data_IF_340939768171
#
_entry.id   IF_340939768171
#
_cell.length_a   1.000
_cell.length_b   1.000
_cell.length_c   1.000
_cell.angle_alpha   90.00
_cell.angle_beta   90.00
_cell.angle_gamma   90.00
#
_symmetry.space_group_name_H-M   'P 1'
#
loop_
_entity.id
_entity.type
_entity.pdbx_description
1 polymer ?
#
# COMPACT_ATOMS: atom_id res chain seq x y z
N UNK A 1 10.12 0.54 26.27
CA UNK A 1 9.99 1.39 26.45
C UNK A 1 8.15 2.21 25.55
N UNK A 2 7.35 2.93 26.12
CA UNK A 2 6.04 2.80 25.61
C UNK A 2 5.97 3.71 24.89
N UNK A 3 5.47 3.38 23.51
CA UNK A 3 5.32 4.32 22.08
C UNK A 3 4.26 4.95 22.48
N UNK A 4 4.18 6.31 22.72
CA UNK A 4 2.82 6.87 22.53
C UNK A 4 2.08 6.48 20.97
N UNK A 5 0.81 6.07 21.43
CA UNK A 5 0.28 5.68 20.22
C UNK A 5 -0.14 6.70 19.03
N UNK A 6 0.47 8.40 19.65
CA UNK A 6 0.17 9.35 18.85
C UNK A 6 1.13 9.18 17.50
N UNK A 7 2.36 8.24 17.93
CA UNK A 7 3.72 8.44 17.10
C UNK A 7 3.68 6.63 16.50
N UNK A 8 2.44 5.96 16.70
CA UNK A 8 2.62 4.71 16.13
C UNK A 8 2.47 4.83 14.19
N UNK A 9 1.69 6.29 13.73
CA UNK A 9 1.53 5.82 12.48
C UNK A 9 3.01 6.14 11.87
N UNK A 10 4.07 7.08 12.32
CA UNK A 10 5.65 7.25 11.68
C UNK A 10 5.87 5.98 10.97
N UNK A 11 5.37 4.76 11.28
CA UNK A 11 6.48 3.49 11.19
C UNK A 11 6.27 3.25 9.14
N UNK A 12 4.47 3.20 8.75
CA UNK A 12 4.62 3.25 7.99
C UNK A 12 4.22 4.49 7.26
N UNK A 13 4.42 5.67 7.67
CA UNK A 13 4.60 6.92 6.91
C UNK A 13 6.22 7.30 6.49
N UNK A 14 6.76 6.54 7.21
CA UNK A 14 8.61 6.75 7.29
C UNK A 14 8.67 6.18 5.95
N UNK A 15 7.90 5.07 5.86
CA UNK A 15 8.03 3.78 4.49
C UNK A 15 7.70 4.41 3.23
N UNK A 16 6.41 5.32 3.34
CA UNK A 16 5.61 6.24 2.58
C UNK A 16 6.58 6.78 1.76
N UNK A 17 6.82 7.81 2.92
CA UNK A 17 7.95 8.89 2.98
C UNK A 17 9.22 9.34 2.01
N UNK A 18 9.60 7.70 2.27
CA UNK A 18 10.84 7.68 1.95
C UNK A 18 10.99 7.30 0.19
N UNK A 19 9.77 6.04 -0.03
CA UNK A 19 9.73 5.55 -1.38
C UNK A 19 8.38 6.06 -2.36
N UNK A 20 7.53 7.01 -1.69
CA UNK A 20 6.87 6.99 -3.04
C UNK A 20 7.40 8.76 -3.16
N UNK A 21 7.27 8.77 -4.88
CA UNK A 21 8.21 9.82 -5.48
C UNK A 21 7.17 11.30 -5.62
N UNK A 22 6.04 11.27 -4.50
CA UNK A 22 5.29 12.21 -4.36
C UNK A 22 6.15 13.31 -3.14
N UNK A 23 6.58 11.87 -2.22
CA UNK A 23 7.24 12.94 -0.88
C UNK A 23 8.30 12.81 -0.90
N UNK A 24 9.07 12.07 -1.68
CA UNK A 24 10.68 12.37 -1.81
C UNK A 24 10.97 12.94 -2.99
N UNK A 25 10.17 14.39 -4.10
CA UNK A 25 10.43 14.88 -4.15
C UNK A 25 10.71 16.38 -3.76
N UNK A 26 10.09 16.24 -2.00
CA UNK A 26 10.18 16.93 -0.91
C UNK A 26 11.45 17.21 -0.45
N UNK A 27 12.07 16.75 -1.24
CA UNK A 27 13.77 16.57 -0.61
C UNK A 27 14.72 16.21 -1.63
N UNK A 28 14.36 15.30 -2.91
CA UNK A 28 14.92 14.95 -3.95
C UNK A 28 14.40 15.41 -5.28
N UNK A 29 15.84 16.40 -5.84
CA UNK A 29 15.26 16.63 -7.28
C UNK A 29 15.28 15.65 -8.15
N UNK A 30 15.89 14.74 -8.00
CA UNK A 30 15.94 13.52 -8.88
C UNK A 30 15.58 12.02 -8.21
N UNK A 31 15.26 11.07 -9.28
CA UNK A 31 14.95 9.84 -8.51
C UNK A 31 15.88 8.77 -8.36
N UNK A 32 17.46 9.46 -9.12
CA UNK A 32 18.66 8.92 -9.04
C UNK A 32 19.87 9.57 -7.86
N UNK A 33 19.20 10.39 -7.14
CA UNK A 33 20.13 10.92 -5.83
C UNK A 33 20.71 9.83 -5.51
N UNK A 34 22.10 9.86 -5.26
CA UNK A 34 22.63 8.70 -4.20
C UNK A 34 22.27 8.39 -2.76
N UNK A 35 21.79 10.31 -2.36
CA UNK A 35 21.71 10.00 -0.74
C UNK A 35 20.36 9.01 -0.92
N UNK A 36 19.09 9.42 -1.18
CA UNK A 36 17.73 8.93 -1.52
C UNK A 36 18.05 7.01 -1.78
N UNK A 37 19.12 6.94 -2.75
CA UNK A 37 19.47 5.28 -2.90
C UNK A 37 20.40 4.54 -1.28
N UNK A 38 20.98 5.43 -1.15
CA UNK A 38 21.41 5.13 0.41
C UNK A 38 20.53 5.36 1.46
N UNK A 39 19.69 6.51 1.65
CA UNK A 39 18.12 5.93 2.42
C UNK A 39 17.52 4.95 2.19
N UNK A 40 17.44 4.43 1.08
CA UNK A 40 16.82 3.10 0.47
C UNK A 40 17.34 1.98 0.87
N UNK A 41 18.52 2.00 1.25
CA UNK A 41 19.04 0.77 1.55
C UNK A 41 19.29 0.55 2.93
N UNK A 42 19.70 2.48 3.54
CA UNK A 42 19.01 2.23 5.29
C UNK A 42 17.85 1.40 6.34
N UNK A 43 16.59 1.71 5.08
CA UNK A 43 15.03 1.27 4.97
C UNK A 43 15.45 -0.41 5.15
N UNK A 44 15.72 -0.45 3.79
CA UNK A 44 15.68 -1.78 4.13
C UNK A 44 16.54 -2.71 4.93
N UNK A 45 17.85 -2.12 4.94
CA UNK A 45 18.30 -3.23 6.26
C UNK A 45 17.72 -2.89 7.55
N UNK A 46 17.11 -1.85 7.94
CA UNK A 46 16.25 -1.20 9.14
C UNK A 46 15.38 -2.59 9.23
N UNK A 47 14.37 -2.75 7.90
CA UNK A 47 13.02 -3.30 8.11
C UNK A 47 13.25 -5.02 7.85
N UNK A 48 14.66 -4.88 7.67
CA UNK A 48 15.03 -6.68 7.92
C UNK A 48 15.42 -7.12 9.45
N UNK A 49 16.21 -5.83 10.20
CA UNK A 49 16.08 -6.02 11.55
C UNK A 49 14.66 -5.91 12.34
N UNK A 50 13.85 -4.76 12.25
CA UNK A 50 12.86 -4.92 12.96
C UNK A 50 11.80 -6.34 12.66
N UNK A 51 12.04 -6.70 11.84
CA UNK A 51 11.08 -7.72 10.93
C UNK A 51 11.69 -9.23 11.82
N UNK A 52 13.25 -9.17 12.12
CA UNK A 52 13.89 -10.23 12.84
C UNK A 52 13.27 -9.53 14.31
N UNK A 53 13.88 -8.93 14.90
CA UNK A 53 12.91 -8.10 15.86
C UNK A 53 11.43 -8.02 16.69
N UNK A 54 10.69 -8.42 15.49
CA UNK A 54 9.42 -8.11 15.96
C UNK A 54 8.98 -9.83 15.38
N UNK A 55 10.07 -10.81 15.33
CA UNK A 55 9.17 -12.08 15.12
C UNK A 55 8.37 -12.70 15.81
N UNK A 56 8.64 -13.05 17.17
CA UNK A 56 7.50 -13.45 17.90
C UNK A 56 6.09 -12.88 18.11
N UNK A 57 5.92 -11.85 17.68
CA UNK A 57 4.93 -10.99 17.45
C UNK A 57 3.67 -11.77 16.48
N UNK A 58 4.78 -12.55 15.51
CA UNK A 58 4.11 -12.88 14.27
C UNK A 58 3.15 -14.10 14.96
N UNK A 59 2.04 -14.54 14.07
CA UNK A 59 0.79 -15.26 14.10
C UNK A 59 1.84 -16.55 13.58
N UNK A 60 1.23 -17.66 13.75
CA UNK A 60 1.64 -19.28 13.28
C UNK A 60 1.99 -18.89 11.68
N UNK A 61 0.74 -18.41 11.13
CA UNK A 61 1.06 -18.38 9.39
C UNK A 61 2.45 -17.42 9.12
N UNK A 62 2.13 -16.26 9.95
CA UNK A 62 3.20 -15.23 9.45
C UNK A 62 4.67 -15.37 9.70
N UNK A 63 4.71 -16.11 10.83
CA UNK A 63 5.98 -16.86 11.11
C UNK A 63 6.51 -17.84 9.89
N UNK A 64 6.04 -18.65 9.43
CA UNK A 64 5.91 -19.56 8.32
C UNK A 64 6.42 -18.77 7.92
N UNK A 65 5.64 -18.16 6.89
CA UNK A 65 5.92 -17.53 6.13
C UNK A 65 7.47 -16.51 5.59
N UNK A 66 7.33 -16.13 6.72
CA UNK A 66 9.02 -15.04 6.98
C UNK A 66 9.87 -16.02 7.29
N UNK A 67 9.82 -17.64 7.72
CA UNK A 67 11.09 -18.37 7.52
C UNK A 67 11.50 -18.94 5.93
N UNK A 68 9.87 -19.23 5.31
CA UNK A 68 9.94 -19.66 3.94
C UNK A 68 10.69 -18.41 2.93
N UNK A 69 10.05 -17.39 3.45
CA UNK A 69 10.79 -16.21 2.73
C UNK A 69 12.76 -15.95 2.99
N UNK A 70 12.96 -16.56 4.27
CA UNK A 70 14.48 -16.47 4.69
C UNK A 70 15.53 -17.47 3.80
N UNK A 71 14.30 -18.99 3.66
CA UNK A 71 14.76 -19.82 3.17
C UNK A 71 14.69 -19.81 1.45
N UNK A 72 13.70 -19.21 0.98
CA UNK A 72 14.16 -18.81 -0.30
C UNK A 72 14.97 -17.83 -0.76
N UNK A 73 15.82 -16.84 0.08
CA UNK A 73 16.84 -15.67 0.23
C UNK A 73 18.08 -16.55 0.22
N UNK A 74 18.18 -17.93 1.36
CA UNK A 74 19.14 -18.68 1.84
C UNK A 74 19.84 -19.70 0.68
N UNK A 75 18.41 -20.25 -0.24
CA UNK A 75 18.64 -20.81 -1.27
C UNK A 75 19.39 -19.86 -2.53
N UNK A 76 19.19 -18.52 -2.64
CA UNK A 76 19.41 -18.26 -4.10
C UNK A 76 21.00 -17.73 -3.31
N UNK A 77 21.52 -17.28 -2.29
CA UNK A 77 22.88 -16.75 -1.54
C UNK A 77 23.60 -18.63 -1.89
N UNK A 78 23.20 -19.55 -1.36
CA UNK A 78 23.71 -20.73 -2.35
C UNK A 78 24.13 -21.17 -3.13
N UNK A 79 23.07 -20.57 -4.36
CA UNK A 79 22.73 -20.89 -5.72
C UNK A 79 24.26 -20.06 -6.04
N UNK A 80 24.57 -18.61 -6.02
CA UNK A 80 24.51 -17.59 -5.93
C UNK A 80 26.80 -18.27 -5.65
N UNK A 81 26.63 -18.53 -4.60
CA UNK A 81 28.09 -19.27 -4.22
C UNK A 81 28.53 -20.35 -4.85
N UNK A 82 27.40 -21.25 -5.08
CA UNK A 82 28.27 -22.66 -5.76
C UNK A 82 28.21 -22.15 -7.50
N UNK A 83 27.48 -21.50 -7.94
CA UNK A 83 27.37 -20.78 -9.71
C UNK A 83 28.98 -20.23 -10.00
N UNK A 84 28.92 -19.06 -8.61
CA UNK A 84 29.66 -17.46 -9.33
C UNK A 84 30.58 -17.46 -8.20
N UNK A 85 30.79 -18.30 -6.92
CA UNK A 85 32.06 -18.40 -6.15
C UNK A 85 31.91 -16.45 -5.44
N UNK A 86 30.34 -16.50 -5.76
CA UNK A 86 30.00 -14.94 -4.57
C UNK A 86 29.18 -14.92 -3.75
N UNK A 87 28.60 -14.45 -2.90
CA UNK A 87 27.19 -14.81 -2.02
C UNK A 87 25.78 -14.01 -2.52
N UNK A 88 26.35 -13.03 -3.37
CA UNK A 88 25.19 -12.10 -3.92
C UNK A 88 26.10 -11.43 -5.01
N UNK A 89 25.88 -12.42 -6.38
CA UNK A 89 26.07 -12.04 -7.21
C UNK A 89 25.37 -10.82 -8.38
N UNK A 90 24.39 -11.28 -8.40
CA UNK A 90 23.58 -10.15 -8.88
C UNK A 90 22.20 -9.66 -7.80
N UNK A 91 22.98 -8.28 -6.81
CA UNK A 91 22.02 -7.86 -5.83
C UNK A 91 20.53 -7.29 -5.91
N UNK A 92 20.12 -7.09 -7.28
CA UNK A 92 19.14 -6.81 -7.72
C UNK A 92 17.87 -7.99 -7.95
N UNK A 93 18.45 -9.12 -8.14
CA UNK A 93 17.76 -10.63 -7.91
C UNK A 93 17.17 -10.58 -6.43
N UNK A 94 18.21 -10.37 -5.18
CA UNK A 94 17.61 -10.19 -4.10
C UNK A 94 16.75 -9.69 -3.81
N UNK A 95 16.87 -8.55 -3.76
CA UNK A 95 16.32 -6.65 -4.31
C UNK A 95 14.78 -7.19 -4.04
N UNK A 96 14.10 -8.28 -5.21
CA UNK A 96 13.24 -8.83 -5.57
C UNK A 96 12.46 -9.55 -4.66
N UNK A 97 13.08 -9.75 -3.69
CA UNK A 97 12.86 -10.72 -2.52
C UNK A 97 13.19 -9.87 -1.24
N UNK A 98 13.84 -8.93 -0.94
CA UNK A 98 14.20 -8.14 -0.18
C UNK A 98 13.15 -7.29 0.32
N UNK A 99 12.67 -6.70 -0.70
CA UNK A 99 11.68 -6.16 -1.15
C UNK A 99 9.82 -6.26 -0.06
N UNK A 100 9.97 -7.20 0.36
CA UNK A 100 8.88 -7.65 1.34
C UNK A 100 9.33 -7.92 2.57
N UNK A 101 10.70 -7.96 3.04
CA UNK A 101 10.81 -7.49 4.46
C UNK A 101 9.70 -6.88 5.17
N UNK A 102 9.40 -5.11 4.69
CA UNK A 102 8.64 -4.33 4.67
C UNK A 102 7.25 -4.70 5.91
N UNK A 103 6.82 -5.67 4.96
CA UNK A 103 5.67 -6.35 4.99
C UNK A 103 5.77 -7.33 6.49
N UNK A 104 6.87 -7.99 6.91
CA UNK A 104 6.94 -8.55 8.10
C UNK A 104 7.19 -7.37 9.57
N UNK A 105 8.34 -6.37 8.90
CA UNK A 105 8.49 -5.45 9.71
C UNK A 105 7.33 -4.69 10.62
N UNK A 106 6.91 -3.96 9.28
CA UNK A 106 5.26 -3.32 9.28
C UNK A 106 4.11 -4.18 10.50
N UNK A 107 3.99 -5.28 9.29
CA UNK A 107 2.72 -6.33 10.63
C UNK A 107 3.54 -6.69 11.92
N UNK A 108 4.60 -6.78 11.75
CA UNK A 108 5.37 -7.33 13.77
C UNK A 108 5.08 -6.34 14.79
N UNK A 109 5.53 -4.92 14.10
CA UNK A 109 5.21 -3.46 15.12
C UNK A 109 3.66 -3.52 15.22
N UNK A 110 2.80 -3.15 14.34
CA UNK A 110 1.39 -3.35 14.55
C UNK A 110 0.94 -4.18 15.53
N UNK A 111 1.57 -5.42 15.57
CA UNK A 111 0.72 -6.58 16.51
C UNK A 111 1.75 -6.60 17.56
N UNK A 112 2.50 -5.66 17.93
CA UNK A 112 3.03 -5.40 19.65
C UNK A 112 2.25 -3.81 19.84
N UNK A 113 2.39 -3.26 18.69
CA UNK A 113 2.12 -2.06 19.75
C UNK A 113 0.71 -1.40 19.42
N UNK A 114 -0.03 -2.01 18.84
CA UNK A 114 -1.53 -1.93 18.07
C UNK A 114 -1.33 -0.73 17.31
N UNK A 115 -2.73 -0.16 16.73
CA UNK A 115 -3.12 0.23 15.40
C UNK A 115 -3.08 1.43 15.83
N UNK A 116 -2.70 2.34 15.01
CA UNK A 116 -2.33 3.51 15.34
C UNK A 116 -3.87 4.61 15.15
N UNK A 117 -4.08 5.90 15.36
CA UNK A 117 -5.50 6.89 14.40
C UNK A 117 -5.51 6.48 13.14
N UNK A 118 -6.28 5.82 12.42
CA UNK A 118 -6.28 5.83 11.14
C UNK A 118 -6.81 7.51 10.63
N UNK A 119 -7.35 8.10 11.52
CA UNK A 119 -7.88 9.05 10.66
C UNK A 119 -6.92 10.06 10.36
N UNK A 120 -5.85 10.00 11.41
CA UNK A 120 -4.59 10.84 11.35
C UNK A 120 -3.38 10.39 9.98
N UNK A 121 -3.36 9.12 10.19
CA UNK A 121 -2.33 8.88 9.46
C UNK A 121 -2.83 9.13 7.87
N UNK A 122 -4.42 9.19 7.58
CA UNK A 122 -4.98 9.25 6.51
C UNK A 122 -5.01 10.76 5.84
N UNK A 123 -5.48 11.56 6.92
CA UNK A 123 -5.05 12.97 6.68
C UNK A 123 -3.15 13.53 6.68
N UNK A 124 -2.26 12.81 7.27
CA UNK A 124 -1.38 12.92 6.83
C UNK A 124 -0.95 12.81 5.28
N UNK A 125 -1.49 11.65 5.03
CA UNK A 125 -1.25 11.02 3.52
C UNK A 125 -1.74 12.41 1.97
N UNK A 126 -2.86 12.72 2.81
CA UNK A 126 -4.06 13.52 2.02
C UNK A 126 -3.19 15.23 1.75
N UNK A 127 -2.86 15.21 3.05
CA UNK A 127 -2.20 16.24 3.00
C UNK A 127 -0.94 16.69 2.08
N UNK A 128 -0.23 15.26 2.01
CA UNK A 128 1.15 15.16 1.95
C UNK A 128 1.56 15.27 0.06
N UNK A 129 -0.03 14.36 -0.13
CA UNK A 129 -0.07 13.91 -1.63
C UNK A 129 -0.99 15.25 -2.01
N UNK A 130 -1.98 15.81 -1.75
CA UNK A 130 -2.02 17.61 -2.04
C UNK A 130 -1.16 18.84 -2.15
N UNK A 131 -0.31 18.71 -1.28
CA UNK A 131 1.03 19.60 -0.99
C UNK A 131 2.08 19.12 -2.04
N UNK A 132 2.09 17.82 -2.48
CA UNK A 132 3.23 17.32 -3.43
C UNK A 132 2.60 17.80 -4.87
N UNK A 133 1.60 17.58 -5.17
CA UNK A 133 0.41 17.66 -6.88
C UNK A 133 0.66 19.36 -6.71
N UNK A 134 0.43 20.07 -5.56
CA UNK A 134 0.43 21.89 -5.94
C UNK A 134 1.92 22.46 -5.43
N UNK A 135 2.79 21.85 -4.93
CA UNK A 135 4.46 22.55 -5.05
C UNK A 135 5.34 21.67 -5.98
N UNK A 136 5.22 20.37 -5.90
CA UNK A 136 6.33 19.76 -6.67
C UNK A 136 5.91 19.62 -7.84
N UNK A 137 4.50 18.99 -8.31
CA UNK A 137 4.06 18.71 -9.85
C UNK A 137 2.50 19.91 -10.29
N UNK A 138 2.77 21.13 -10.11
CA UNK A 138 1.77 22.32 -10.53
C UNK A 138 1.24 21.79 -11.54
N UNK A 139 1.62 21.50 -12.86
CA UNK A 139 1.90 21.19 -13.94
C UNK A 139 0.58 20.06 -14.47
N UNK A 140 0.94 18.81 -13.12
CA UNK A 140 0.05 18.06 -13.46
C UNK A 140 -1.49 18.40 -13.60
N UNK A 141 -1.49 19.76 -12.86
CA UNK A 141 -2.98 20.13 -12.67
C UNK A 141 -3.08 20.66 -13.29
N UNK A 142 -2.84 21.03 -14.50
CA UNK A 142 -2.85 21.95 -15.64
C UNK A 142 -3.94 21.00 -16.33
N UNK A 143 -5.23 21.93 -17.69
CA UNK A 143 -5.63 21.60 -18.37
C UNK A 143 -5.01 21.09 -19.62
N UNK A 144 -3.90 21.70 -20.06
CA UNK A 144 -2.68 21.27 -21.31
C UNK A 144 -2.15 19.73 -20.78
N UNK A 145 -1.39 19.56 -19.33
CA UNK A 145 -0.78 18.25 -19.64
C UNK A 145 -2.75 17.10 -19.64
N UNK A 146 -3.54 17.56 -19.11
CA UNK A 146 -4.74 16.82 -19.76
C UNK A 146 -4.45 16.37 -20.71
N UNK A 147 -4.64 17.60 -21.61
CA UNK A 147 -5.07 17.40 -23.23
C UNK A 147 -3.81 16.42 -23.88
N UNK A 148 -2.97 17.14 -23.55
CA UNK A 148 -1.24 16.49 -24.35
C UNK A 148 -0.71 14.91 -23.31
N UNK A 149 -2.16 14.44 -22.76
CA UNK A 149 -1.38 13.35 -21.97
C UNK A 149 -0.13 13.25 -21.25
N UNK A 150 0.67 14.33 -20.87
CA UNK A 150 1.67 14.82 -19.98
C UNK A 150 1.64 14.49 -18.77
N UNK A 151 1.84 12.72 -18.14
CA UNK A 151 1.25 11.87 -16.54
C UNK A 151 2.35 13.15 -15.64
N UNK A 152 2.23 13.88 -15.41
CA UNK A 152 3.27 14.72 -14.86
C UNK A 152 3.00 14.17 -12.87
N UNK A 153 2.00 13.09 -12.68
CA UNK A 153 2.32 12.92 -11.23
C UNK A 153 2.47 11.16 -11.44
N UNK A 154 3.09 10.87 -10.90
CA UNK A 154 3.59 9.17 -10.82
C UNK A 154 2.04 8.09 -10.54
N UNK A 155 2.05 7.39 -11.13
CA UNK A 155 1.00 6.10 -10.72
C UNK A 155 1.02 5.72 -9.36
N UNK A 156 2.21 5.79 -9.29
CA UNK A 156 1.95 4.95 -7.65
C UNK A 156 1.44 5.57 -6.46
N UNK A 157 1.78 7.16 -6.74
CA UNK A 157 1.23 8.58 -5.98
C UNK A 157 -0.53 7.99 -6.52
N UNK A 158 -0.22 8.15 -7.02
CA UNK A 158 -2.04 8.22 -7.85
C UNK A 158 -2.95 7.11 -7.36
N UNK A 159 -2.29 5.77 -7.02
CA UNK A 159 -3.00 4.73 -6.72
C UNK A 159 -2.59 4.31 -5.37
N UNK A 160 -2.03 5.24 -4.35
CA UNK A 160 -1.68 5.76 -2.96
C UNK A 160 -3.51 6.83 -2.96
N UNK A 161 -3.86 7.53 -3.77
CA UNK A 161 -5.30 8.58 -3.43
C UNK A 161 -6.29 7.39 -3.50
N UNK A 162 -6.16 6.02 -4.58
CA UNK A 162 -7.15 5.29 -4.58
C UNK A 162 -7.58 4.91 -3.00
N UNK A 163 -6.41 4.50 -1.76
CA UNK A 163 -6.75 4.00 -0.71
C UNK A 163 -7.60 5.12 0.21
N UNK A 164 -7.12 6.36 0.31
CA UNK A 164 -7.60 7.55 0.75
C UNK A 164 -9.12 7.74 -0.10
N UNK A 165 -9.56 7.52 -0.90
CA UNK A 165 -10.60 7.94 -1.39
C UNK A 165 -11.53 6.48 -0.79
N UNK A 166 -10.96 5.40 -0.86
CA UNK A 166 -12.17 4.23 0.00
C UNK A 166 -12.13 4.03 1.10
N UNK A 167 -11.08 4.74 2.17
CA UNK A 167 -11.14 5.34 3.52
C UNK A 167 -12.16 6.17 4.00
N UNK A 168 -12.38 7.51 2.96
CA UNK A 168 -13.30 8.84 3.33
C UNK A 168 -14.37 8.31 2.59
N UNK A 169 -14.86 7.25 1.64
CA UNK A 169 -16.15 6.71 1.03
C UNK A 169 -16.49 5.85 2.01
N UNK A 170 -15.96 5.19 3.00
CA UNK A 170 -16.57 3.95 4.40
C UNK A 170 -16.62 5.00 5.41
N UNK A 171 -15.86 6.08 5.54
CA UNK A 171 -16.37 7.43 6.52
C UNK A 171 -17.36 7.63 6.51
N UNK A 172 -17.70 8.61 5.08
CA UNK A 172 -18.98 8.50 4.88
C UNK A 172 -20.07 7.70 4.80
N UNK A 173 -20.42 6.90 4.47
CA UNK A 173 -20.85 5.63 4.67
C UNK A 173 -20.97 5.25 6.08
N UNK A 174 -20.52 5.33 7.08
CA UNK A 174 -20.54 4.96 8.62
C UNK A 174 -21.58 5.87 9.02
N UNK A 175 -20.64 7.15 8.94
CA UNK A 175 -21.21 8.20 10.19
C UNK A 175 -21.91 9.48 9.25
N UNK A 176 -21.64 9.33 7.74
CA UNK A 176 -22.30 10.74 7.31
C UNK A 176 -21.11 11.71 6.78
N UNK A 177 -21.29 12.78 6.69
CA UNK A 177 -20.98 14.58 6.83
C UNK A 177 -20.45 15.04 5.61
N UNK A 178 -20.84 16.21 4.93
CA UNK A 178 -20.16 16.66 3.38
C UNK A 178 -18.64 16.70 3.36
N UNK A 179 -17.96 17.17 4.56
CA UNK A 179 -16.83 16.99 4.11
C UNK A 179 -15.96 15.88 3.91
N UNK A 180 -16.49 14.12 4.20
CA UNK A 180 -15.82 13.70 4.24
C UNK A 180 -16.62 12.89 2.33
N UNK A 181 -17.68 12.79 2.14
CA UNK A 181 -18.32 12.96 0.52
C UNK A 181 -17.31 14.13 -0.02
N UNK A 182 -17.21 15.26 -0.05
CA UNK A 182 -16.52 16.26 -0.77
C UNK A 182 -14.68 15.43 -1.01
N UNK A 183 -13.95 15.07 0.10
CA UNK A 183 -12.75 14.50 0.19
C UNK A 183 -12.74 13.06 -0.54
N UNK A 184 -13.95 12.51 -0.74
CA UNK A 184 -14.03 11.42 -1.57
C UNK A 184 -13.89 11.60 -3.13
N UNK A 185 -14.85 12.30 -3.64
CA UNK A 185 -15.25 12.89 -4.59
C UNK A 185 -13.92 13.53 -5.31
N UNK A 186 -12.90 14.49 -4.44
CA UNK A 186 -11.87 15.42 -5.07
C UNK A 186 -11.07 13.71 -5.31
N UNK A 187 -10.87 13.15 -4.35
CA UNK A 187 -9.77 11.49 -4.82
C UNK A 187 -9.93 11.11 -6.07
N UNK A 188 -11.70 11.32 -6.03
CA UNK A 188 -12.20 10.34 -7.33
C UNK A 188 -11.90 11.18 -8.14
N UNK A 189 -12.57 12.54 -8.48
CA UNK A 189 -11.74 13.23 -9.56
C UNK A 189 -10.30 13.38 -9.75
N UNK A 190 -9.62 13.80 -9.00
CA UNK A 190 -7.88 13.72 -9.06
C UNK A 190 -7.59 12.46 -9.92
N UNK A 191 -7.87 11.52 -9.46
CA UNK A 191 -7.63 9.78 -10.24
C UNK A 191 -7.67 9.64 -11.57
N UNK A 192 -9.39 10.59 -11.64
CA UNK A 192 -9.93 10.68 -13.39
C UNK A 192 -8.54 11.69 -13.78
N UNK A 193 -8.62 12.75 -13.56
CA UNK A 193 -7.64 13.68 -14.01
C UNK A 193 -6.39 13.21 -14.34
N UNK A 194 -5.35 12.51 -13.49
CA UNK A 194 -4.37 11.88 -13.74
C UNK A 194 -3.88 10.79 -14.35
N UNK A 195 -5.04 10.45 -15.55
CA UNK A 195 -4.78 9.30 -16.60
C UNK A 195 -4.08 8.69 -16.44
N UNK A 196 -4.66 7.89 -15.39
CA UNK A 196 -3.78 6.48 -15.16
C UNK A 196 -4.99 5.31 -15.12
N UNK A 197 -4.76 4.55 -16.68
CA UNK A 197 -6.01 3.89 -16.76
C UNK A 197 -6.34 2.90 -16.11
N UNK A 198 -4.80 2.34 -16.06
CA UNK A 198 -4.78 1.15 -14.63
C UNK A 198 -5.27 1.62 -13.61
N UNK A 199 -5.34 2.45 -12.84
CA UNK A 199 -5.68 2.90 -12.00
C UNK A 199 -7.05 3.37 -11.62
N UNK A 200 -7.31 3.84 -13.42
CA UNK A 200 -9.54 3.74 -13.55
C UNK A 200 -10.27 2.41 -13.20
N UNK A 201 -9.08 1.30 -13.48
CA UNK A 201 -9.91 -0.14 -13.70
C UNK A 201 -9.66 -0.65 -11.90
N UNK A 202 -8.50 -0.38 -11.54
CA UNK A 202 -7.95 -0.49 -10.03
C UNK A 202 -9.58 0.24 -9.23
N UNK A 203 -10.13 1.41 -9.27
CA UNK A 203 -10.72 1.94 -8.93
C UNK A 203 -12.11 2.01 -8.57
N UNK A 204 -12.07 0.85 -10.02
CA UNK A 204 -14.34 0.75 -10.43
C UNK A 204 -13.58 -0.79 -9.12
N UNK A 205 -12.74 -1.92 -9.49
CA UNK A 205 -12.75 -2.61 -8.85
C UNK A 205 -12.81 -2.53 -7.29
N UNK A 206 -12.09 -1.57 -6.84
CA UNK A 206 -11.98 -1.40 -5.66
C UNK A 206 -13.25 -1.05 -4.60
N UNK A 207 -13.78 -0.16 -5.53
CA UNK A 207 -15.36 0.59 -5.23
C UNK A 207 -16.42 -0.90 -4.92
N UNK A 208 -16.19 -1.78 -5.74
CA UNK A 208 -17.21 -2.76 -6.18
C UNK A 208 -16.81 -3.56 -5.01
N UNK A 209 -15.47 -4.27 -4.60
CA UNK A 209 -15.21 -4.86 -3.09
C UNK A 209 -15.57 -4.58 -2.49
N UNK A 210 -15.47 -2.80 -2.16
CA UNK A 210 -15.59 -2.28 -1.08
C UNK A 210 -17.10 -1.93 -0.75
N UNK A 211 -17.76 -1.93 -1.77
CA UNK A 211 -19.63 -2.05 -1.30
C UNK A 211 -20.23 -3.32 -0.92
N UNK A 212 -19.33 -4.35 -1.81
CA UNK A 212 -19.69 -5.30 -1.22
C UNK A 212 -19.22 -6.39 0.19
N UNK A 213 -17.77 -5.81 0.70
CA UNK A 213 -17.54 -5.72 1.84
C UNK A 213 -17.89 -5.17 2.93
N UNK A 214 -18.97 -3.63 2.91
CA UNK A 214 -19.48 -3.09 3.67
C UNK A 214 -20.98 -3.53 4.25
N UNK A 215 -21.32 -4.41 2.97
CA UNK A 215 -22.38 -5.10 3.55
C UNK A 215 -22.08 -6.27 4.47
N UNK A 216 -21.23 -6.71 5.14
CA UNK A 216 -20.64 -7.25 5.86
C UNK A 216 -20.34 -6.24 7.43
N UNK A 217 -20.35 -5.01 7.29
CA UNK A 217 -19.41 -4.58 8.55
C UNK A 217 -20.44 -4.16 9.34
N UNK A 218 -20.37 -4.09 10.56
CA UNK A 218 -20.93 -3.45 11.98
C UNK A 218 -21.37 -2.44 11.56
N UNK A 219 -22.65 -2.04 11.69
CA UNK A 219 -22.94 -0.70 11.98
C UNK A 219 -23.32 0.26 10.73
N UNK A 220 -23.19 -0.33 9.77
CA UNK A 220 -22.70 0.35 8.47
C UNK A 220 -24.43 -0.25 7.63
N UNK A 221 -25.30 0.95 7.52
CA UNK A 221 -26.36 0.53 6.62
C UNK A 221 -26.01 1.26 6.15
N UNK A 222 -26.67 0.64 4.34
CA UNK A 222 -26.39 0.99 3.38
C UNK A 222 -27.97 1.33 2.84
N UNK A 223 -28.23 2.52 3.00
CA UNK A 223 -29.65 3.11 3.26
C UNK A 223 -29.44 4.26 1.44
N UNK A 224 -30.86 4.16 0.75
CA UNK A 224 -30.66 5.23 -0.33
C UNK A 224 -30.52 6.98 -0.23
N UNK A 225 -30.79 6.56 1.28
CA UNK A 225 -30.94 8.65 1.89
C UNK A 225 -29.36 8.63 1.74
N UNK A 226 -28.41 7.61 1.86
CA UNK A 226 -26.90 7.86 2.48
C UNK A 226 -26.52 8.03 0.56
N UNK A 227 -26.90 7.00 -0.37
CA UNK A 227 -26.23 7.31 -1.43
C UNK A 227 -26.79 8.29 -2.65
N UNK A 228 -27.82 8.66 -1.57
CA UNK A 228 -28.26 10.00 -3.12
C UNK A 228 -27.55 11.18 -2.65
N UNK A 229 -27.34 12.26 -2.19
CA UNK A 229 -25.92 12.83 -2.23
C UNK A 229 -24.67 12.23 -3.17
N UNK A 230 -24.48 11.42 -3.53
CA UNK A 230 -23.55 10.56 -4.45
C UNK A 230 -23.89 10.80 -5.57
N UNK A 231 -24.97 10.42 -6.11
CA UNK A 231 -25.36 10.81 -7.03
C UNK A 231 -25.95 12.42 -7.48
N UNK A 232 -26.10 13.01 -6.28
CA UNK A 232 -26.69 14.62 -6.44
C UNK A 232 -25.51 15.19 -7.05
N UNK A 233 -24.55 15.19 -5.94
CA UNK A 233 -23.47 15.96 -5.99
C UNK A 233 -22.81 16.34 -7.45
N UNK A 234 -22.17 14.74 -8.18
CA UNK A 234 -21.56 15.36 -9.32
C UNK A 234 -22.62 16.18 -10.21
N UNK A 235 -24.22 15.62 -10.08
CA UNK A 235 -24.70 16.15 -11.15
C UNK A 235 -25.18 17.85 -11.13
N UNK A 236 -24.98 18.30 -10.04
CA UNK A 236 -24.88 19.76 -9.59
C UNK A 236 -23.26 20.04 -9.59
N UNK A 237 -22.21 19.88 -9.83
CA UNK A 237 -20.61 20.22 -10.31
C UNK A 237 -21.05 19.62 -12.07
N UNK A 238 -21.79 18.87 -12.74
CA UNK A 238 -22.14 19.31 -13.92
C UNK A 238 -22.51 20.25 -14.28
N UNK A 239 -23.39 20.31 -13.47
CA UNK A 239 -25.09 21.17 -14.11
C UNK A 239 -23.94 22.75 -13.90
N UNK A 240 -23.31 22.54 -12.91
CA UNK A 240 -22.67 24.17 -12.36
C UNK A 240 -21.44 24.65 -12.88
N UNK A 241 -21.04 23.69 -13.65
CA UNK A 241 -19.82 24.74 -14.99
C UNK A 241 -19.02 23.37 -15.65
N UNK A 242 -19.38 22.33 -15.30
CA UNK A 242 -18.67 20.89 -15.57
C UNK A 242 -19.08 20.68 -17.22
N UNK A 243 -20.26 20.41 -17.27
CA UNK A 243 -20.52 20.65 -18.48
C UNK A 243 -19.63 21.87 -19.44
N UNK A 244 -19.76 23.02 -18.99
CA UNK A 244 -19.45 24.37 -20.04
C UNK A 244 -17.76 23.90 -19.78
N UNK A 245 -17.42 23.69 -19.36
CA UNK A 245 -15.57 23.25 -19.74
C UNK A 245 -15.75 22.03 -20.78
N UNK A 246 -16.34 20.83 -20.60
CA UNK A 246 -16.45 19.75 -21.66
C UNK A 246 -16.74 20.85 -23.32
N UNK A 247 -17.87 21.51 -22.68
CA UNK A 247 -18.27 21.78 -24.73
C UNK A 247 -17.46 23.06 -24.72
N UNK A 248 -17.20 23.48 -24.19
CA UNK A 248 -15.76 24.86 -24.95
C UNK A 248 -14.50 24.33 -24.54
N UNK A 249 -14.38 23.27 -24.71
CA UNK A 249 -12.58 22.08 -24.76
C UNK A 249 -12.84 20.80 -25.34
N UNK A 250 -13.40 20.49 -26.57
CA UNK A 250 -14.07 19.49 -27.47
C UNK A 250 -12.60 18.46 -27.40
N UNK A 251 -10.99 19.31 -26.83
CA UNK A 251 -9.81 17.94 -27.09
C UNK A 251 -9.90 17.08 -25.94
N UNK A 252 -10.83 17.86 -24.75
CA UNK A 252 -11.27 17.09 -23.63
C UNK A 252 -12.18 15.89 -23.76
N UNK A 253 -13.04 15.90 -24.60
CA UNK A 253 -14.02 14.97 -24.81
C UNK A 253 -12.95 14.05 -25.73
N UNK A 254 -12.24 14.45 -26.90
CA UNK A 254 -11.46 13.66 -27.53
C UNK A 254 -10.08 12.78 -27.02
N UNK A 255 -10.21 13.23 -25.75
CA UNK A 255 -8.67 12.78 -24.92
C UNK A 255 -9.49 11.68 -23.83
N UNK A 256 -10.88 12.04 -23.47
CA UNK A 256 -10.85 10.97 -22.45
C UNK A 256 -11.43 9.90 -23.94
N UNK A 257 -12.26 9.95 -24.77
CA UNK A 257 -12.65 9.08 -25.99
C UNK A 257 -11.58 7.82 -26.16
N UNK A 258 -10.55 8.54 -26.81
CA UNK A 258 -8.85 7.77 -26.81
C UNK A 258 -8.71 7.12 -25.44
N UNK A 259 -8.44 7.63 -24.45
CA UNK A 259 -7.84 7.11 -23.14
C UNK A 259 -9.32 5.56 -22.54
N UNK A 260 -10.28 5.29 -23.30
CA UNK A 260 -11.27 4.31 -22.96
C UNK A 260 -11.05 3.41 -24.66
N UNK A 261 -10.62 4.09 -25.50
CA UNK A 261 -10.53 2.89 -26.77
C UNK A 261 -9.44 2.58 -26.69
N UNK A 262 -7.63 2.69 -25.84
CA UNK A 262 -7.22 2.23 -25.46
C UNK A 262 -7.21 0.96 -24.27
N UNK A 263 -8.23 1.12 -23.18
CA UNK A 263 -8.60 0.15 -22.65
C UNK A 263 -9.23 -1.07 -23.60
N UNK A 264 -9.79 -0.66 -24.58
CA UNK A 264 -10.58 -1.17 -24.81
C UNK A 264 -9.73 -2.26 -25.99
N UNK A 265 -8.96 -1.74 -26.54
CA UNK A 265 -8.07 -2.02 -27.65
C UNK A 265 -6.75 -2.09 -27.66
N UNK A 266 -5.71 -2.77 -26.22
CA UNK A 266 -4.89 -2.79 -25.46
C UNK A 266 -3.39 -2.84 -26.59
N UNK A 267 -4.20 -4.06 -27.64
CA UNK A 267 -2.63 -3.65 -28.42
C UNK A 267 -2.93 -2.97 -29.93
N UNK A 268 -3.65 -2.16 -30.44
CA UNK A 268 -3.17 -1.00 -31.42
C UNK A 268 -2.26 -0.45 -30.62
N UNK A 269 -2.02 0.30 -30.17
CA UNK A 269 -1.37 1.69 -29.51
C UNK A 269 -1.09 1.74 -28.00
N UNK A 270 0.19 2.55 -28.12
CA UNK A 270 0.72 2.70 -26.62
C UNK A 270 1.08 1.90 -25.67
N UNK A 271 1.01 2.01 -24.03
CA UNK A 271 2.14 1.29 -23.47
C UNK A 271 1.28 0.04 -22.98
N UNK A 272 -0.19 -0.38 -23.38
CA UNK A 272 -0.76 -1.29 -23.45
C UNK A 272 0.22 -2.52 -24.53
N UNK A 273 0.07 -2.42 -25.56
CA UNK A 273 1.07 -3.18 -26.61
C UNK A 273 2.45 -2.95 -26.05
N UNK A 274 3.06 -2.54 -25.65
CA UNK A 274 4.25 -2.67 -24.88
C UNK A 274 5.05 -3.30 -24.30
N UNK A 275 3.67 -3.15 -23.60
CA UNK A 275 4.08 -4.53 -21.79
C UNK A 275 3.91 -5.84 -22.56
N UNK A 276 2.28 -6.00 -23.22
CA UNK A 276 2.14 -7.47 -24.23
C UNK A 276 3.49 -7.78 -24.88
N UNK A 277 4.22 -7.29 -25.64
CA UNK A 277 5.39 -6.96 -26.52
C UNK A 277 6.21 -7.81 -25.61
N UNK A 278 6.41 -7.01 -24.35
CA UNK A 278 7.19 -7.59 -23.55
C UNK A 278 7.09 -8.92 -23.02
N UNK A 279 6.11 -9.20 -22.17
CA UNK A 279 5.36 -10.56 -21.94
C UNK A 279 5.86 -11.78 -23.04
N UNK A 280 5.14 -11.21 -24.13
CA UNK A 280 5.58 -12.07 -25.47
C UNK A 280 7.09 -13.04 -25.49
N UNK A 281 7.99 -11.69 -25.41
CA UNK A 281 9.61 -11.77 -25.91
C UNK A 281 10.03 -12.68 -24.45
N UNK A 282 9.33 -12.53 -22.85
CA UNK A 282 9.96 -13.19 -21.98
C UNK A 282 9.01 -14.26 -21.82
N UNK A 283 7.77 -15.18 -22.54
CA UNK A 283 7.36 -15.84 -22.35
C UNK A 283 8.16 -17.47 -22.41
N UNK A 284 8.78 -17.27 -23.65
CA UNK A 284 9.52 -19.00 -24.02
C UNK A 284 10.63 -19.30 -22.45
N UNK A 285 11.34 -18.21 -22.04
CA UNK A 285 11.89 -18.46 -20.83
C UNK A 285 11.02 -18.63 -19.47
N UNK A 286 9.81 -18.23 -19.47
CA UNK A 286 8.72 -18.29 -18.36
C UNK A 286 8.35 -20.24 -18.59
N UNK A 287 7.97 -20.51 -19.59
CA UNK A 287 7.83 -21.79 -19.84
C UNK A 287 8.76 -22.53 -20.12
N UNK A 288 10.05 -22.49 -20.04
CA UNK A 288 10.95 -23.46 -19.91
C UNK A 288 11.50 -23.36 -18.74
N UNK A 289 11.32 -22.48 -17.66
CA UNK A 289 11.40 -22.38 -15.86
C UNK A 289 10.26 -22.05 -15.51
N UNK A 290 9.30 -22.62 -15.60
CA UNK A 290 7.53 -22.41 -15.01
C UNK A 290 7.77 -22.55 -13.06
N UNK A 291 8.40 -23.17 -12.90
CA UNK A 291 8.28 -23.78 -11.22
C UNK A 291 9.08 -22.59 -10.76
N UNK A 292 10.30 -22.64 -10.91
CA UNK A 292 11.09 -21.63 -9.93
C UNK A 292 11.99 -20.73 -11.01
N UNK A 293 11.17 -20.38 -12.22
CA UNK A 293 12.29 -19.21 -12.69
C UNK A 293 13.24 -19.33 -13.41
N UNK A 294 13.94 -18.50 -13.86
CA UNK A 294 15.17 -18.03 -14.35
C UNK A 294 16.43 -17.67 -13.29
N UNK A 295 15.81 -17.30 -12.06
CA UNK A 295 16.72 -16.66 -11.01
C UNK A 295 17.86 -16.28 -10.90
N UNK A 296 18.80 -16.70 -10.92
CA UNK A 296 20.37 -15.41 -11.12
C UNK A 296 21.00 -15.49 -12.73
N UNK A 297 20.43 -17.04 -13.40
CA UNK A 297 20.31 -16.78 -14.78
C UNK A 297 19.69 -16.20 -16.00
N UNK A 298 19.04 -15.28 -14.96
CA UNK A 298 18.02 -14.51 -15.86
C UNK A 298 18.41 -13.23 -15.82
N UNK A 299 18.95 -13.17 -14.45
CA UNK A 299 20.05 -11.14 -14.91
C UNK A 299 21.08 -11.36 -15.61
N UNK A 300 21.61 -12.69 -16.32
CA UNK A 300 22.47 -12.91 -17.12
C UNK A 300 22.01 -12.76 -18.77
N UNK A 301 20.97 -12.84 -19.53
CA UNK A 301 20.28 -12.78 -19.98
C UNK A 301 20.99 -11.55 -21.17
N UNK A 302 21.42 -11.34 -22.49
CA UNK A 302 21.64 -10.57 -22.84
C UNK A 302 20.36 -9.95 -23.77
N UNK A 303 19.14 -10.07 -23.09
CA UNK A 303 17.99 -9.91 -23.74
C UNK A 303 17.81 -8.05 -24.00
N UNK A 304 17.75 -7.33 -24.94
CA UNK A 304 17.24 -6.54 -24.09
C UNK A 304 16.11 -6.21 -24.94
N UNK A 305 15.42 -5.21 -24.56
CA UNK A 305 13.80 -4.52 -25.12
C UNK A 305 14.84 -3.01 -25.69
N UNK A 306 13.95 -2.75 -27.67
CA UNK A 306 14.19 -1.50 -27.78
C UNK A 306 13.02 -0.56 -28.44
N UNK A 307 12.94 0.20 -27.53
CA UNK A 307 11.38 1.20 -28.33
C UNK A 307 11.40 1.28 -29.71
N UNK A 308 10.11 0.99 -29.86
CA UNK A 308 9.37 0.53 -31.16
C UNK A 308 9.74 1.93 -32.02
N UNK A 309 9.78 3.32 -31.42
CA UNK A 309 9.59 4.72 -32.53
C UNK A 309 11.04 4.58 -32.59
N UNK A 310 12.51 4.61 -31.76
CA UNK A 310 13.13 4.61 -31.63
C UNK A 310 14.98 4.19 -32.18
N UNK A 311 13.98 2.91 -31.68
CA UNK A 311 15.53 1.91 -31.97
C UNK A 311 16.57 1.78 -30.72
N UNK A 312 16.32 2.53 -30.14
CA UNK A 312 17.07 2.94 -28.33
C UNK A 312 16.70 2.11 -27.69
N UNK A 313 17.65 1.48 -27.05
CA UNK A 313 17.73 0.18 -25.80
C UNK A 313 16.23 1.25 -24.91
N UNK A 314 15.29 0.22 -24.50
CA UNK A 314 14.53 1.10 -23.37
C UNK A 314 15.44 1.31 -21.94
N UNK A 315 16.13 0.19 -21.60
CA UNK A 315 17.29 0.37 -20.51
C UNK A 315 18.65 0.85 -21.18
N UNK A 316 18.76 2.16 -20.22
CA UNK A 316 20.18 2.44 -20.85
C UNK A 316 21.65 1.77 -20.57
N UNK A 317 21.11 1.27 -19.17
CA UNK A 317 22.31 0.42 -18.82
C UNK A 317 22.48 -0.83 -18.93
N UNK A 318 21.35 -1.46 -19.50
CA UNK A 318 21.97 -3.04 -20.64
C UNK A 318 22.41 -4.03 -19.71
N UNK A 319 22.09 -4.05 -18.71
CA UNK A 319 22.43 -5.16 -17.68
C UNK A 319 21.50 -5.96 -16.96
N UNK A 320 19.96 -5.13 -17.04
CA UNK A 320 19.17 -5.73 -16.48
C UNK A 320 17.93 -5.83 -16.59
N UNK A 321 17.48 -6.88 -16.42
CA UNK A 321 15.49 -7.17 -16.78
C UNK A 321 14.55 -6.42 -16.07
N UNK A 322 13.71 -5.05 -16.46
CA UNK A 322 13.07 -4.60 -15.34
C UNK A 322 11.96 -4.54 -16.12
N UNK A 323 10.77 -5.25 -15.17
CA UNK A 323 9.41 -5.47 -16.07
C UNK A 323 8.24 -4.42 -15.18
N UNK A 324 7.69 -4.11 -16.19
CA UNK A 324 6.74 -3.22 -15.78
C UNK A 324 5.51 -4.24 -14.80
N UNK A 325 4.71 -5.38 -15.61
CA UNK A 325 4.25 -6.01 -14.44
C UNK A 325 5.15 -6.74 -13.45
N UNK A 326 4.11 -7.12 -12.15
CA UNK A 326 4.44 -7.95 -11.63
C UNK A 326 4.88 -9.20 -11.56
N UNK A 327 3.44 -9.54 -12.05
CA UNK A 327 3.76 -11.06 -12.70
C UNK A 327 4.72 -11.71 -12.99
N UNK A 328 4.95 -10.68 -14.42
CA UNK A 328 6.34 -11.08 -15.52
C UNK A 328 6.87 -11.35 -14.68
N UNK A 329 7.67 -10.10 -14.01
CA UNK A 329 8.94 -10.05 -12.89
C UNK A 329 8.91 -11.15 -11.88
N UNK A 330 8.20 -11.67 -11.88
CA UNK A 330 7.95 -12.63 -10.37
C UNK A 330 8.01 -14.06 -11.25
N UNK A 331 7.33 -13.96 -12.09
CA UNK A 331 7.32 -15.97 -12.82
C UNK A 331 8.56 -15.93 -13.74
N UNK A 332 9.15 -14.83 -14.22
CA UNK A 332 10.21 -15.00 -15.08
C UNK A 332 11.53 -15.10 -13.85
N UNK A 333 11.94 -14.64 -12.72
CA UNK A 333 12.77 -15.05 -11.88
C UNK A 333 12.39 -16.01 -10.95
N UNK A 334 11.38 -16.09 -10.24
CA UNK A 334 11.19 -17.23 -9.68
C UNK A 334 10.02 -17.84 -9.68
N UNK A 335 9.51 -17.82 -11.19
CA UNK A 335 8.08 -18.71 -11.65
C UNK A 335 7.05 -18.62 -11.21
N UNK A 336 6.37 -19.44 -10.47
CA UNK A 336 5.19 -20.20 -9.91
C UNK A 336 5.32 -19.66 -8.50
N UNK A 337 6.57 -20.22 -7.82
CA UNK A 337 6.76 -20.32 -6.59
C UNK A 337 7.06 -19.07 -6.19
N UNK A 338 7.66 -17.87 -6.90
CA UNK A 338 7.93 -16.54 -6.79
C UNK A 338 6.51 -15.64 -6.96
N UNK A 339 5.40 -16.17 -7.46
CA UNK A 339 3.87 -15.44 -7.51
C UNK A 339 3.44 -15.99 -5.77
N UNK A 340 3.20 -17.73 -5.87
CA UNK A 340 2.67 -18.14 -4.56
C UNK A 340 3.29 -17.99 -3.25
N UNK A 341 4.66 -17.22 -3.22
CA UNK A 341 5.27 -16.86 -2.07
C UNK A 341 5.00 -15.89 -1.69
N UNK A 342 4.07 -14.66 -2.31
CA UNK A 342 3.77 -13.27 -2.09
C UNK A 342 2.32 -13.49 -1.79
N UNK A 343 1.35 -14.28 -2.49
CA UNK A 343 0.25 -14.30 -2.68
C UNK A 343 -0.30 -15.17 -1.67
N UNK A 344 -0.26 -16.60 -1.59
CA UNK A 344 -0.77 -17.36 -0.62
C UNK A 344 -0.88 -17.30 0.84
N UNK A 345 0.04 -16.63 1.09
CA UNK A 345 -0.35 -16.37 2.57
C UNK A 345 -1.49 -14.83 2.80
N UNK A 346 -1.55 -13.89 2.40
CA UNK A 346 -2.24 -13.07 2.32
C UNK A 346 -3.82 -13.00 1.96
N UNK A 347 -3.59 -14.02 0.72
CA UNK A 347 -5.31 -14.65 0.39
C UNK A 347 -5.71 -15.51 1.64
N UNK A 348 -4.90 -16.20 2.12
CA UNK A 348 -5.27 -17.35 3.13
C UNK A 348 -5.56 -16.75 4.49
N UNK A 349 -4.98 -15.35 4.62
CA UNK A 349 -4.83 -14.12 6.34
C UNK A 349 -6.59 -13.74 6.02
N UNK A 350 -6.66 -13.44 4.36
CA UNK A 350 -8.03 -12.63 4.08
C UNK A 350 -8.94 -13.55 4.25
N UNK A 351 -8.78 -14.99 3.56
CA UNK A 351 -10.02 -15.92 3.65
C UNK A 351 -10.05 -16.48 5.08
N UNK A 352 -9.55 -16.49 6.11
CA UNK A 352 -9.58 -16.10 7.73
C UNK A 352 -10.29 -15.37 8.04
N UNK A 353 -10.19 -13.92 7.83
CA UNK A 353 -10.78 -12.78 8.22
C UNK A 353 -12.20 -13.11 7.80
N UNK A 354 -12.48 -13.00 6.49
CA UNK A 354 -13.85 -12.97 5.65
C UNK A 354 -14.72 -14.45 6.46
N UNK A 355 -14.15 -15.35 6.73
CA UNK A 355 -15.03 -16.71 7.71
C UNK A 355 -15.03 -16.32 9.32
N UNK A 356 -14.71 -15.47 9.51
CA UNK A 356 -14.47 -15.24 11.14
C UNK A 356 -16.18 -14.52 11.32
N UNK A 357 -16.53 -15.13 12.40
CA UNK A 357 -18.04 -14.53 12.97
C UNK A 357 -18.23 -13.16 13.00
N UNK A 358 -16.91 -12.17 13.70
CA UNK A 358 -17.10 -11.40 13.96
C UNK A 358 -16.95 -10.44 12.65
N UNK A 359 -17.63 -9.18 12.48
CA UNK A 359 -17.74 -8.43 11.52
C UNK A 359 -16.81 -7.91 10.94
N UNK A 360 -16.49 -7.08 9.99
CA UNK A 360 -15.47 -6.48 9.16
C UNK A 360 -15.69 -4.86 10.21
N UNK A 361 -14.82 -3.90 9.95
CA UNK A 361 -15.41 -2.67 10.58
C UNK A 361 -14.79 -2.21 9.33
N UNK A 362 -15.28 -0.97 8.95
CA UNK A 362 -14.88 0.13 7.79
C UNK A 362 -13.77 0.38 7.18
N UNK A 363 -12.74 0.42 8.07
CA UNK A 363 -11.43 0.50 7.80
C UNK A 363 -10.76 -0.78 7.24
N UNK A 364 -11.44 -1.90 7.99
CA UNK A 364 -10.86 -3.21 7.43
C UNK A 364 -11.71 -3.35 5.88
N UNK A 365 -12.78 -2.75 5.45
CA UNK A 365 -13.04 -3.37 4.40
C UNK A 365 -12.36 -2.39 3.29
N UNK A 366 -11.87 -1.07 3.40
CA UNK A 366 -11.40 -0.12 2.49
C UNK A 366 -9.75 -0.97 2.58
N UNK A 367 -9.62 -1.04 3.34
CA UNK A 367 -8.01 -1.81 3.10
C UNK A 367 -7.98 -3.05 2.41
N UNK A 368 -8.72 -4.45 2.61
CA UNK A 368 -9.48 -5.35 2.05
C UNK A 368 -9.47 -5.02 0.16
N UNK A 369 -10.66 -3.98 -0.15
CA UNK A 369 -10.53 -3.65 -1.16
C UNK A 369 -9.72 -3.08 -1.94
N UNK A 370 -8.65 -2.14 -1.35
CA UNK A 370 -7.28 -1.61 -1.87
C UNK A 370 -6.20 -2.99 -2.61
N UNK A 371 -6.38 -3.88 -1.13
CA UNK A 371 -5.49 -5.22 -1.33
C UNK A 371 -6.28 -5.92 -2.76
N UNK A 372 -7.51 -6.15 -2.80
CA UNK A 372 -8.21 -6.72 -3.52
C UNK A 372 -7.46 -6.39 -5.08
N UNK A 373 -7.77 -4.52 -5.53
CA UNK A 373 -7.32 -4.10 -6.84
C UNK A 373 -5.88 -4.07 -6.88
N UNK A 374 -5.40 -4.25 -6.02
CA UNK A 374 -4.01 -4.63 -6.40
C UNK A 374 -3.38 -5.60 -7.04
N UNK A 375 -4.25 -6.48 -6.90
CA UNK A 375 -4.11 -7.94 -8.28
C UNK A 375 -3.88 -7.63 -9.51
N UNK A 376 -4.80 -6.71 -9.59
CA UNK A 376 -5.34 -6.12 -11.12
C UNK A 376 -4.23 -5.30 -11.23
N UNK A 377 -3.96 -4.04 -10.87
CA UNK A 377 -2.24 -3.38 -10.40
C UNK A 377 -1.21 -4.14 -11.25
N UNK A 378 -1.05 -5.31 -10.50
CA UNK A 378 0.02 -5.93 -10.75
C UNK A 378 0.46 -6.39 -12.11
N UNK A 379 -0.68 -6.35 -13.09
CA UNK A 379 -0.52 -6.84 -14.47
C UNK A 379 -0.02 -5.87 -15.22
N UNK A 380 -0.01 -4.55 -14.91
CA UNK A 380 0.61 -3.29 -15.26
C UNK A 380 1.65 -2.41 -14.66
N UNK A 381 2.34 -2.82 -13.57
CA UNK A 381 3.18 -2.07 -12.86
C UNK A 381 3.47 -3.40 -11.53
N UNK A 382 4.71 -3.27 -11.32
CA UNK A 382 5.16 -3.67 -10.49
C UNK A 382 4.92 -3.01 -8.67
N UNK A 383 5.05 -3.59 -7.71
CA UNK A 383 4.63 -2.74 -6.30
C UNK A 383 6.07 -2.01 -6.14
N UNK A 384 5.45 -0.64 -6.19
CA UNK A 384 6.16 0.33 -5.14
C UNK A 384 6.88 -0.40 -3.59
N UNK A 385 7.34 -0.10 -3.23
CA UNK A 385 8.44 -0.37 -2.03
C UNK A 385 7.26 -0.01 -0.70
N UNK A 386 6.92 0.83 -1.10
CA UNK A 386 5.42 1.08 0.25
C UNK A 386 4.77 0.18 0.22
N UNK A 387 3.75 -0.33 -0.73
CA UNK A 387 3.39 -1.52 -0.98
C UNK A 387 3.02 -2.26 0.20
N UNK A 388 4.28 -3.01 0.34
CA UNK A 388 4.62 -4.49 1.48
C UNK A 388 4.46 -3.72 2.35
N UNK A 389 5.11 -2.45 2.92
CA UNK A 389 3.89 -1.84 4.15
C UNK A 389 2.90 -1.85 4.24
N UNK A 390 1.95 -1.23 3.10
CA UNK A 390 0.89 -1.18 3.46
C UNK A 390 0.10 -2.40 3.90
N UNK A 391 0.40 -3.37 2.93
CA UNK A 391 -0.20 -5.12 3.48
C UNK A 391 0.33 -5.68 4.45
N UNK A 392 1.32 -5.30 5.17
CA UNK A 392 1.66 -5.65 6.57
C UNK A 392 0.98 -4.90 7.43
N UNK A 393 0.35 -3.57 7.17
CA UNK A 393 -0.24 -3.04 8.31
C UNK A 393 -1.48 -3.55 7.94
N UNK A 394 -2.13 -3.65 6.63
CA UNK A 394 -3.61 -4.03 6.35
C UNK A 394 -3.68 -5.51 7.05
N UNK A 395 -2.65 -6.62 6.87
CA UNK A 395 -2.88 -7.53 7.65
C UNK A 395 -2.69 -7.83 9.22
N UNK A 396 -2.11 -6.81 9.48
CA UNK A 396 -1.85 -6.35 11.24
C UNK A 396 -3.58 -6.18 11.52
N UNK A 397 -4.48 -5.43 10.75
CA UNK A 397 -5.79 -4.92 11.30
C UNK A 397 -6.64 -6.48 11.29
N UNK A 398 -6.29 -7.19 9.93
CA UNK A 398 -7.26 -8.52 9.73
C UNK A 398 -6.82 -9.62 10.35
N UNK A 399 -6.05 -9.71 11.33
CA UNK A 399 -5.01 -10.65 11.88
C UNK A 399 -5.99 -11.17 13.32
N UNK A 400 -7.13 -11.80 13.99
CA UNK A 400 -8.05 -12.25 14.25
C UNK A 400 -7.18 -12.27 16.12
N UNK A 401 -6.29 -12.86 15.77
CA UNK A 401 -5.26 -13.15 16.71
C UNK A 401 -5.10 -12.24 17.99
N UNK A 402 -5.82 -12.57 19.37
CA UNK A 402 -5.30 -12.01 20.68
C UNK A 402 -4.04 -11.08 20.61
N UNK A 403 -3.18 -9.43 20.37
CA UNK A 403 -2.68 -9.43 20.93
C UNK A 403 -2.29 -9.53 22.14
N UNK A 404 -1.51 -10.35 22.68
CA UNK A 404 -1.11 -10.46 24.01
C UNK A 404 -0.76 -9.30 24.87
N UNK A 405 -2.26 -8.70 25.14
CA UNK A 405 -2.11 -7.40 26.01
C UNK A 405 -0.82 -7.10 26.89
N UNK A 406 -0.37 -6.20 26.42
CA UNK A 406 1.10 -5.32 27.09
C UNK A 406 0.15 -5.50 28.33
N UNK A 407 0.92 -5.86 29.51
CA UNK A 407 0.47 -6.50 30.66
C UNK A 407 0.32 -5.20 31.28
N UNK A 408 -1.02 -5.36 30.99
CA UNK A 408 -1.61 -3.85 31.98
C UNK A 408 -0.78 -3.53 32.94
N UNK A 409 -0.12 -1.98 32.54
CA UNK A 409 0.44 -1.50 33.53
C UNK A 409 -0.47 -1.03 35.03
N UNK A 410 -0.80 -2.07 35.79
CA UNK A 410 -1.37 -1.73 36.97
C UNK A 410 -0.60 -0.93 37.54
N UNK A 411 -0.90 0.57 38.02
CA UNK A 411 -0.34 1.23 38.66
C UNK A 411 0.16 0.80 39.87
N UNK A 412 0.86 0.60 40.36
CA UNK A 412 1.48 0.16 41.72
C UNK A 412 0.34 1.07 42.61
N UNK A 413 -0.25 0.51 43.24
CA UNK A 413 -1.06 1.34 44.43
C UNK A 413 -0.17 1.93 45.23
N UNK A 414 0.45 2.74 45.91
CA UNK A 414 1.66 2.92 46.74
C UNK A 414 0.57 2.21 47.82
N UNK A 415 1.37 1.03 48.31
CA UNK A 415 1.48 0.91 49.53
C UNK A 415 0.76 1.39 50.54
N UNK A 416 -0.31 2.38 51.41
CA UNK A 416 -0.85 2.74 51.95
C UNK A 416 0.09 2.33 53.01
N UNK A 417 1.22 3.00 53.68
CA UNK A 417 1.46 2.93 55.17
C UNK A 417 0.59 3.22 55.95
N UNK A 418 0.19 1.52 56.76
CA UNK A 418 -0.82 1.92 57.68
C UNK A 418 -0.23 2.87 58.51
N UNK A 419 -0.70 4.39 58.62
CA UNK A 419 -0.46 4.19 60.06
C UNK A 419 -1.28 3.72 61.37
N UNK A 420 -0.41 3.41 61.97
CA UNK A 420 -0.87 2.89 63.26
C UNK A 420 -1.41 3.95 64.11
N UNK A 421 -2.36 3.91 64.55
CA UNK A 421 -3.54 4.86 65.06
C UNK A 421 -2.60 4.48 66.48
N UNK A 422 -2.25 5.00 66.77
CA UNK A 422 -1.76 5.37 68.39
C UNK A 422 -2.89 5.52 69.41
N UNK A 423 -3.47 5.09 69.64
CA UNK A 423 -4.68 4.74 71.11
C UNK A 423 -4.38 5.84 71.87
N UNK A 424 -5.51 7.18 71.76
CA UNK A 424 -5.41 8.10 72.55
C UNK A 424 -6.31 7.62 73.56
N UNK A 425 -5.66 7.51 75.18
CA UNK A 425 -6.38 6.63 76.25
C UNK A 425 -7.49 7.80 76.56
N UNK A 426 -8.79 7.43 76.19
CA UNK A 426 -9.88 7.73 77.12
C UNK A 426 -9.97 7.86 78.47
N UNK A 427 -9.97 9.74 79.00
CA UNK A 427 -9.81 10.19 80.57
C UNK A 427 -11.86 10.03 80.43
N UNK A 428 -11.80 8.62 81.16
CA UNK A 428 -13.15 8.84 82.02
C UNK A 428 -13.73 10.17 82.64
N UNK A 429 -14.39 11.41 82.39
CA UNK A 429 -15.46 12.15 83.36
C UNK A 429 -16.27 11.13 84.00
N UNK A 430 -16.17 11.35 85.31
CA UNK A 430 -17.13 10.98 86.50
C UNK A 430 -17.47 12.55 86.38
N UNK A 431 -18.90 12.17 85.95
CA UNK A 431 -20.27 13.07 86.95
C UNK A 431 -20.96 12.89 87.65
N UNK A 432 -20.91 13.71 88.86
CA UNK A 432 -21.34 13.11 90.29
C UNK A 432 -22.84 14.15 90.36
N UNK A 433 -23.76 13.44 90.68
CA UNK A 433 -25.21 14.49 90.67
C UNK A 433 -25.01 14.95 91.98
N UNK A 434 -25.69 16.02 91.94
CA UNK A 434 -26.19 16.46 92.71
C UNK A 434 -27.27 17.76 91.97
#
# INVERSE_FOLDING_TARGET
>A
MIISLRFRFLVVLLVVFLTDQAFTAFVFEDTDDPVLWMCMQLLTASMIGLSALYLRYFSRPMRTWYFVMLACLAALALESRIGWDTWMVYPHVFNKLLVIMPLFAVYGFYRRYGMPPLGLLMAFLLVGLAASLVINFPEALSLASFVDNERGFNVESTYLILLLALYYFNQYVAKGGLPRLLVFFVALGMIGFLQHRTVWLCAVLALTLNILLLRRTAGVTLSFQRFLPMFVLPIVVALGGGIGVVLNNPEVVARLETSLEDIQNPDKQGTGSWRLQQFRSYEPFILEHPVAGMRLKGFELPIQFYATDSKLKVWKDGTGHHFHSWYVDRLFYFGVVGVLLVLVMPIRLVIRRLRHPEPLDANSAAFLAFLGSSLLYSFSYDWPYYMYSVYGFALAIMDPLPVAAPAAYQPRVPRRVRRTEEAIPSTAVAHADA
#
